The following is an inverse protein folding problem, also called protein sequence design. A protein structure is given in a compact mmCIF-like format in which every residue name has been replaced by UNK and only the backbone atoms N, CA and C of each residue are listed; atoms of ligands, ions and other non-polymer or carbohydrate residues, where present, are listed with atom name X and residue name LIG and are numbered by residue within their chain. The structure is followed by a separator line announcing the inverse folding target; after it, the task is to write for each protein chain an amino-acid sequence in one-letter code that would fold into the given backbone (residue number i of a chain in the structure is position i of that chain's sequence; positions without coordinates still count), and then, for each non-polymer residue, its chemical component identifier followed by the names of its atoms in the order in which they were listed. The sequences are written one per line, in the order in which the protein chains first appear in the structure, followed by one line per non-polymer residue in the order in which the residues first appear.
data_IF_973007873187
#
_entry.id   IF_973007873187
#
_cell.length_a   1.000
_cell.length_b   1.000
_cell.length_c   1.000
_cell.angle_alpha   90.00
_cell.angle_beta   90.00
_cell.angle_gamma   90.00
#
_symmetry.space_group_name_H-M   'P 1'
#
loop_
_entity.id
_entity.type
_entity.pdbx_description
1 polymer ?
#
# COMPACT_ATOMS: atom_id res chain seq x y z
N UNK A 1 9.34 7.86 0.76
CA UNK A 1 9.40 8.81 0.57
C UNK A 1 10.96 9.66 0.72
N UNK A 2 11.63 9.14 1.19
CA UNK A 2 13.54 9.86 1.61
C UNK A 2 13.62 9.93 -0.05
N UNK A 3 13.60 8.57 -1.53
CA UNK A 3 14.22 8.58 -2.37
C UNK A 3 13.37 9.90 -3.70
N UNK A 4 12.16 10.09 -2.88
CA UNK A 4 11.60 11.30 -3.89
C UNK A 4 12.11 12.70 -3.44
N UNK A 5 12.52 12.47 -2.66
CA UNK A 5 12.80 14.76 -1.97
C UNK A 5 14.35 15.27 -2.77
N UNK A 6 14.48 16.18 -2.81
CA UNK A 6 15.36 17.17 -3.62
C UNK A 6 17.11 16.54 -2.57
N UNK A 7 17.86 16.34 -3.92
CA UNK A 7 19.51 15.93 -2.67
C UNK A 7 19.89 14.54 -2.99
N UNK A 8 18.69 13.99 -3.51
CA UNK A 8 18.52 12.09 -3.54
C UNK A 8 18.55 11.30 -5.05
N UNK A 9 19.23 12.37 -5.94
CA UNK A 9 19.23 11.84 -7.23
C UNK A 9 19.83 10.65 -7.12
N UNK A 10 20.89 10.22 -6.60
CA UNK A 10 21.83 9.29 -7.02
C UNK A 10 20.94 8.29 -6.03
N UNK A 11 20.44 8.16 -4.97
CA UNK A 11 19.69 7.03 -4.51
C UNK A 11 18.77 7.03 -5.07
N UNK A 12 18.29 7.55 -5.75
CA UNK A 12 16.68 7.60 -6.61
C UNK A 12 17.25 6.15 -8.14
N UNK A 13 18.33 6.86 -8.52
CA UNK A 13 18.89 6.18 -9.85
C UNK A 13 18.95 4.59 -9.45
N UNK A 14 20.06 4.59 -7.97
CA UNK A 14 20.52 3.59 -7.81
C UNK A 14 19.37 2.36 -8.05
N UNK A 15 18.21 3.08 -6.83
CA UNK A 15 16.74 2.27 -6.77
C UNK A 15 16.43 2.16 -8.36
N UNK A 16 16.17 2.71 -9.15
CA UNK A 16 15.69 2.27 -10.37
C UNK A 16 16.32 1.45 -10.91
N UNK A 17 17.91 1.60 -11.23
CA UNK A 17 19.13 0.73 -11.65
C UNK A 17 18.73 -0.71 -10.93
N UNK A 18 18.53 -1.13 -10.04
CA UNK A 18 18.47 -2.16 -9.14
C UNK A 18 17.37 -2.75 -9.31
N UNK A 19 16.16 -2.14 -9.52
CA UNK A 19 14.78 -2.70 -9.81
C UNK A 19 14.54 -2.93 -11.45
N UNK A 20 15.12 -2.58 -12.46
CA UNK A 20 15.43 -2.94 -13.69
C UNK A 20 16.55 -4.12 -13.87
N UNK A 21 17.71 -3.86 -13.08
CA UNK A 21 18.46 -5.23 -13.13
C UNK A 21 17.91 -6.73 -12.26
N UNK A 22 17.29 -6.54 -11.19
CA UNK A 22 16.29 -7.20 -11.09
C UNK A 22 14.93 -8.18 -11.87
N UNK A 23 14.35 -6.63 -12.63
CA UNK A 23 13.23 -7.12 -13.95
C UNK A 23 14.28 -8.39 -14.57
N UNK A 24 15.24 -7.77 -15.35
CA UNK A 24 16.00 -8.06 -16.65
C UNK A 24 16.13 -9.50 -15.97
N UNK A 25 16.78 -10.03 -14.79
CA UNK A 25 17.37 -11.34 -14.31
C UNK A 25 16.29 -11.98 -14.25
N UNK A 26 15.17 -11.61 -13.47
CA UNK A 26 13.72 -12.49 -13.63
C UNK A 26 12.92 -13.16 -14.83
N UNK A 27 12.87 -11.70 -15.54
CA UNK A 27 12.46 -12.07 -17.32
C UNK A 27 13.61 -12.93 -17.88
N UNK A 28 14.57 -12.48 -17.67
CA UNK A 28 15.67 -13.84 -18.51
C UNK A 28 15.66 -15.12 -18.11
N UNK A 29 15.58 -15.77 -16.64
CA UNK A 29 15.29 -16.72 -16.45
C UNK A 29 13.72 -17.07 -16.38
N UNK A 30 12.75 -16.23 -16.46
CA UNK A 30 11.12 -16.98 -17.21
C UNK A 30 10.82 -17.36 -18.03
N UNK A 31 11.64 -16.74 -19.23
CA UNK A 31 11.92 -16.96 -20.99
C UNK A 31 13.02 -18.17 -21.23
N UNK A 32 13.88 -18.33 -20.46
CA UNK A 32 15.03 -19.53 -20.72
C UNK A 32 14.43 -20.80 -19.86
N UNK A 33 13.61 -20.68 -18.88
CA UNK A 33 12.60 -21.80 -18.29
C UNK A 33 11.13 -22.29 -19.12
N UNK A 34 11.02 -21.53 -20.09
CA UNK A 34 9.67 -21.30 -20.92
C UNK A 34 8.41 -21.61 -19.65
N UNK A 35 8.64 -21.12 -18.97
CA UNK A 35 7.39 -20.79 -17.82
C UNK A 35 6.05 -20.03 -18.54
N UNK A 36 4.89 -20.95 -17.98
CA UNK A 36 3.62 -20.43 -18.61
C UNK A 36 3.05 -19.16 -17.63
N UNK A 37 3.30 -19.38 -16.50
CA UNK A 37 2.84 -18.50 -15.27
C UNK A 37 4.22 -17.41 -14.81
N UNK A 38 3.91 -15.94 -14.87
CA UNK A 38 4.78 -15.38 -13.93
C UNK A 38 4.85 -15.97 -12.52
N UNK A 39 6.40 -16.42 -12.19
CA UNK A 39 6.68 -16.13 -10.87
C UNK A 39 6.74 -15.45 -10.48
N UNK A 40 6.74 -15.75 -8.94
CA UNK A 40 6.80 -14.99 -7.97
C UNK A 40 8.39 -14.39 -7.72
N UNK A 41 9.18 -14.35 -8.27
CA UNK A 41 10.43 -13.68 -8.47
C UNK A 41 10.09 -12.87 -9.58
N UNK A 42 9.26 -12.92 -10.86
CA UNK A 42 9.08 -12.06 -12.18
C UNK A 42 8.16 -11.11 -11.59
N UNK A 43 7.14 -11.41 -10.31
CA UNK A 43 5.94 -10.23 -10.12
C UNK A 43 6.71 -9.82 -9.31
N UNK A 44 7.19 -9.73 -8.19
CA UNK A 44 8.30 -8.95 -6.85
C UNK A 44 9.41 -8.01 -8.08
N UNK A 45 9.73 -8.40 -9.33
CA UNK A 45 10.57 -7.67 -9.88
C UNK A 45 10.02 -6.36 -10.68
N UNK A 46 8.82 -7.08 -11.14
CA UNK A 46 7.31 -6.01 -12.40
C UNK A 46 7.16 -5.30 -10.62
N UNK A 47 6.85 -5.23 -9.76
CA UNK A 47 6.15 -4.61 -8.53
C UNK A 47 7.49 -3.52 -8.51
N UNK A 48 8.34 -3.79 -8.12
CA UNK A 48 9.71 -3.14 -7.54
C UNK A 48 9.87 -1.91 -8.95
N UNK A 49 9.72 -2.19 -9.96
CA UNK A 49 9.87 -0.93 -11.04
C UNK A 49 8.71 0.04 -10.77
N UNK A 50 7.37 -0.97 -10.18
CA UNK A 50 6.19 0.13 -10.38
C UNK A 50 6.91 1.37 -8.97
N UNK A 51 7.35 0.81 -8.00
CA UNK A 51 7.92 1.51 -6.67
C UNK A 51 8.37 2.43 -7.19
N UNK A 52 9.36 2.19 -8.56
CA UNK A 52 10.63 2.93 -8.78
C UNK A 52 9.91 4.40 -9.45
N UNK A 53 8.92 3.46 -10.42
CA UNK A 53 8.30 5.12 -10.85
C UNK A 53 7.03 5.68 -9.90
N UNK A 54 6.55 5.24 -9.20
CA UNK A 54 6.20 6.19 -7.90
C UNK A 54 7.08 6.97 -7.43
N UNK A 55 8.34 6.92 -7.05
CA UNK A 55 8.94 7.58 -6.59
C UNK A 55 9.57 9.08 -7.88
N UNK A 56 9.86 8.06 -8.88
CA UNK A 56 9.95 9.58 -9.79
C UNK A 56 9.06 10.22 -10.38
N UNK A 57 7.72 9.81 -10.16
CA UNK A 57 6.05 10.34 -10.27
C UNK A 57 5.85 11.27 -9.16
N UNK A 58 6.43 10.86 -7.65
CA UNK A 58 6.30 11.78 -6.64
C UNK A 58 7.41 13.00 -6.79
N UNK A 59 8.59 13.03 -7.47
CA UNK A 59 9.20 14.17 -8.03
C UNK A 59 9.36 15.24 -8.57
N UNK A 60 8.17 14.44 -9.88
CA UNK A 60 7.70 15.35 -10.59
C UNK A 60 6.16 16.00 -10.29
N UNK A 61 5.89 15.54 -8.94
CA UNK A 61 4.36 16.13 -8.64
C UNK A 61 4.84 16.21 -6.54
N UNK A 62 5.38 17.61 -6.75
CA UNK A 62 6.05 17.60 -5.23
C UNK A 62 4.53 18.07 -4.70
N UNK A 63 3.55 18.52 -4.88
CA UNK A 63 2.23 18.77 -4.00
C UNK A 63 1.40 17.48 -3.22
N UNK A 64 1.46 16.51 -4.52
CA UNK A 64 1.53 15.04 -4.33
C UNK A 64 2.77 14.48 -2.98
N UNK A 65 3.46 14.68 -3.31
CA UNK A 65 4.27 13.87 -2.54
C UNK A 65 4.32 14.73 -1.10
N UNK A 66 3.88 16.16 -1.36
CA UNK A 66 4.14 16.43 0.35
C UNK A 66 2.68 16.17 1.28
N UNK A 67 1.75 15.81 0.82
CA UNK A 67 0.61 15.80 0.85
C UNK A 67 0.41 14.24 1.42
N UNK A 68 1.44 12.88 0.45
CA UNK A 68 1.48 11.91 0.98
C UNK A 68 2.10 11.08 1.96
N UNK A 69 3.31 12.77 2.64
CA UNK A 69 4.41 12.95 3.49
C UNK A 69 3.44 13.22 4.69
N UNK A 70 3.12 14.18 4.74
CA UNK A 70 1.80 14.50 6.07
C UNK A 70 0.86 13.21 6.03
N UNK A 71 0.32 12.78 5.31
CA UNK A 71 -0.75 11.44 5.69
C UNK A 71 -0.05 10.64 6.37
N UNK A 72 1.23 10.22 5.17
CA UNK A 72 2.02 9.17 6.41
C UNK A 72 2.35 9.57 7.73
N UNK A 73 2.82 10.84 7.76
CA UNK A 73 3.04 11.43 9.23
C UNK A 73 2.08 10.92 10.45
N UNK A 74 0.64 11.58 10.11
CA UNK A 74 -0.55 11.62 10.82
C UNK A 74 -1.28 10.65 10.88
N UNK A 75 -0.93 9.26 9.71
CA UNK A 75 -1.01 7.73 10.40
C UNK A 75 0.29 7.40 11.36
N UNK A 76 1.08 7.83 11.46
CA UNK A 76 2.19 7.15 12.56
C UNK A 76 1.80 7.91 13.91
N UNK A 77 1.71 9.47 13.77
CA UNK A 77 1.47 9.84 14.81
C UNK A 77 0.15 9.65 15.66
N UNK A 78 -1.00 9.97 14.70
CA UNK A 78 -2.39 10.09 15.25
C UNK A 78 -2.80 8.74 15.61
N UNK A 79 -2.88 7.94 14.54
CA UNK A 79 -3.11 6.55 14.39
C UNK A 79 -2.76 5.39 15.23
N UNK A 80 -1.18 4.87 14.65
CA UNK A 80 -0.18 4.26 15.60
C UNK A 80 -0.02 4.51 16.94
N UNK A 81 0.65 5.93 17.00
CA UNK A 81 1.35 6.56 18.01
C UNK A 81 0.23 6.67 18.73
N UNK A 82 -1.37 7.12 18.34
CA UNK A 82 -2.13 7.63 19.62
C UNK A 82 -3.33 6.73 19.62
N UNK A 83 -4.05 6.72 18.81
CA UNK A 83 -5.23 5.87 19.13
C UNK A 83 -5.29 4.34 19.63
N UNK A 84 -4.57 3.96 18.74
CA UNK A 84 -3.98 2.38 18.31
C UNK A 84 -3.35 2.30 19.79
N UNK A 85 -2.31 3.12 20.49
CA UNK A 85 -1.73 3.12 21.17
C UNK A 85 -2.61 3.08 22.76
N UNK A 86 -3.61 3.74 22.65
CA UNK A 86 -4.07 4.25 23.56
C UNK A 86 -5.29 2.70 23.58
N UNK A 87 -6.02 2.53 22.74
CA UNK A 87 -6.53 1.05 22.96
C UNK A 87 -5.51 0.06 23.48
N UNK A 88 -4.60 -0.42 22.75
CA UNK A 88 -3.62 -1.69 23.24
C UNK A 88 -3.34 -1.45 24.57
N UNK A 89 -2.76 -0.19 25.60
CA UNK A 89 -2.82 0.45 26.57
C UNK A 89 -3.68 0.03 27.39
N UNK A 90 -5.35 -0.24 26.98
CA UNK A 90 -6.42 -0.59 27.89
C UNK A 90 -6.54 -2.27 27.69
N UNK A 91 -6.07 -2.33 26.75
CA UNK A 91 -6.59 -3.89 26.53
C UNK A 91 -5.50 -4.93 27.15
N UNK A 92 -4.18 -4.08 27.15
CA UNK A 92 -3.23 -4.84 28.00
C UNK A 92 -3.40 -5.92 29.71
N UNK A 93 -4.85 -4.92 29.89
CA UNK A 93 -5.14 -4.84 31.53
C UNK A 93 -5.61 -6.34 31.20
N UNK A 94 -6.08 -7.12 30.41
CA UNK A 94 -6.56 -8.13 30.57
C UNK A 94 -5.75 -9.23 29.40
N UNK A 95 -4.87 -8.66 28.66
CA UNK A 95 -4.32 -9.89 27.80
C UNK A 95 -3.06 -8.83 27.38
N UNK A 96 -2.05 -9.35 28.27
CA UNK A 96 -0.49 -8.75 28.04
C UNK A 96 0.01 -8.80 26.24
N UNK A 97 -0.65 -9.27 25.52
CA UNK A 97 0.33 -9.37 24.34
C UNK A 97 0.31 -8.10 23.27
N UNK A 98 -0.92 -7.42 23.77
CA UNK A 98 -1.36 -6.40 23.36
C UNK A 98 0.03 -5.56 23.88
N UNK A 99 0.90 -5.56 24.80
CA UNK A 99 1.91 -4.38 24.99
C UNK A 99 3.16 -4.47 23.60
N UNK A 100 2.73 -5.85 22.80
CA UNK A 100 3.69 -5.43 21.85
C UNK A 100 3.08 -5.58 20.14
N UNK A 101 1.89 -4.28 20.53
CA UNK A 101 1.20 -4.62 19.35
C UNK A 101 1.83 -4.18 18.06
N UNK A 102 2.79 -3.05 18.73
CA UNK A 102 3.54 -2.40 17.20
C UNK A 102 4.80 -3.82 16.05
N UNK A 103 4.86 -5.00 16.76
CA UNK A 103 5.15 -6.04 16.64
C UNK A 103 4.54 -7.09 15.78
N UNK A 104 3.18 -6.81 16.28
CA UNK A 104 1.65 -7.78 15.44
C UNK A 104 1.36 -7.09 14.41
N UNK A 105 1.27 -5.79 14.26
CA UNK A 105 1.18 -4.58 13.26
C UNK A 105 2.24 -4.64 12.21
N UNK A 106 3.36 -4.60 12.19
CA UNK A 106 4.28 -5.23 11.61
C UNK A 106 3.96 -5.70 9.85
N UNK A 107 4.65 -5.74 9.21
CA UNK A 107 4.57 -6.94 7.68
C UNK A 107 3.24 -5.99 6.77
N UNK A 108 2.58 -6.54 6.78
CA UNK A 108 1.52 -6.46 5.23
C UNK A 108 0.47 -5.65 6.34
N UNK A 109 -0.16 -5.17 7.28
CA UNK A 109 -1.18 -4.85 8.02
C UNK A 109 -1.25 -3.92 7.52
N UNK A 110 -0.55 -2.72 7.46
CA UNK A 110 -1.19 -1.33 7.00
C UNK A 110 -1.44 -1.19 5.24
N UNK A 111 -0.41 -2.12 4.61
CA UNK A 111 -0.65 -1.84 3.61
C UNK A 111 -2.29 -2.54 2.58
N UNK A 112 -2.22 -3.52 3.65
CA UNK A 112 -3.88 -4.50 3.87
C UNK A 112 -4.81 -3.01 3.98
N UNK A 113 -4.72 -3.14 5.01
CA UNK A 113 -5.59 -1.54 5.42
C UNK A 113 -5.95 -0.02 4.26
N UNK A 114 -5.02 0.02 3.93
CA UNK A 114 -5.29 1.38 2.77
C UNK A 114 -5.48 0.32 1.46
N UNK A 115 -5.27 -0.26 1.01
CA UNK A 115 -5.97 -1.40 -0.18
C UNK A 115 -7.06 -1.61 0.31
N UNK A 116 -7.50 -1.40 1.27
CA UNK A 116 -9.09 -1.94 1.38
C UNK A 116 -9.74 -0.88 1.08
N UNK A 117 -9.40 0.18 1.66
CA UNK A 117 -10.12 1.49 1.97
C UNK A 117 -10.08 2.30 0.85
N UNK A 118 -8.88 2.61 -0.14
CA UNK A 118 -8.68 2.86 -1.64
C UNK A 118 -9.84 1.88 -2.15
N UNK A 119 -9.93 0.44 -2.50
CA UNK A 119 -10.72 0.12 -3.03
C UNK A 119 -12.31 0.19 -3.10
N UNK A 120 -12.65 0.54 -1.21
CA UNK A 120 -13.86 0.27 -1.20
C UNK A 120 -14.21 1.75 -1.20
N UNK A 121 -13.26 2.93 -1.43
CA UNK A 121 -14.14 4.44 -2.11
C UNK A 121 -13.84 4.58 -3.08
N UNK A 122 -13.11 3.63 -4.22
CA UNK A 122 -13.12 3.04 -5.41
C UNK A 122 -14.60 2.67 -5.79
N UNK A 123 -15.52 1.90 -5.14
CA UNK A 123 -16.44 1.16 -5.29
C UNK A 123 -17.86 2.25 -4.90
N UNK A 124 -17.71 2.64 -3.55
CA UNK A 124 -18.72 3.59 -3.09
C UNK A 124 -18.84 5.01 -4.26
N UNK A 125 -17.98 5.58 -4.64
CA UNK A 125 -17.43 6.64 -5.53
C UNK A 125 -17.79 7.46 -4.50
N UNK A 126 -18.31 7.91 -3.60
CA UNK A 126 -18.15 9.20 -2.53
C UNK A 126 -17.42 9.04 -1.29
N UNK A 127 -17.53 9.96 -0.46
CA UNK A 127 -17.23 10.05 0.79
C UNK A 127 -18.63 9.93 1.67
N UNK A 128 -18.33 8.73 2.40
CA UNK A 128 -19.58 8.71 3.50
C UNK A 128 -19.00 8.32 5.00
N UNK A 129 -19.81 8.01 5.72
CA UNK A 129 -19.68 7.26 7.34
C UNK A 129 -19.71 6.01 7.11
N UNK A 130 -20.19 5.43 5.79
CA UNK A 130 -20.39 4.17 5.83
C UNK A 130 -19.41 3.46 5.50
N UNK A 131 -18.06 3.99 4.39
CA UNK A 131 -17.13 3.46 3.90
C UNK A 131 -16.29 2.42 5.39
N UNK A 132 -15.91 3.16 6.52
CA UNK A 132 -15.51 2.18 7.48
C UNK A 132 -15.52 1.15 7.57
N UNK A 133 -17.06 1.03 7.99
CA UNK A 133 -18.21 -0.16 8.56
C UNK A 133 -17.79 -1.00 6.84
N UNK A 134 -18.31 -0.41 5.56
CA UNK A 134 -17.71 -1.66 4.48
C UNK A 134 -16.65 -2.38 4.23
N UNK A 135 -15.32 -1.30 5.25
CA UNK A 135 -14.57 -2.06 4.75
C UNK A 135 -13.93 -3.25 6.16
N UNK A 136 -14.72 -2.95 7.12
CA UNK A 136 -14.51 -3.65 8.34
C UNK A 136 -15.13 -5.09 7.87
N UNK A 137 -16.30 -5.08 6.97
CA UNK A 137 -17.17 -6.14 7.09
C UNK A 137 -16.49 -7.67 5.84
N UNK A 138 -15.31 -6.22 4.77
CA UNK A 138 -14.95 -7.13 4.06
C UNK A 138 -13.64 -7.54 4.52
N UNK A 139 -13.14 -7.11 5.89
CA UNK A 139 -11.94 -7.60 5.74
C UNK A 139 -11.94 -8.58 6.82
N UNK A 140 -13.63 -8.82 7.69
CA UNK A 140 -14.15 -10.11 8.40
C UNK A 140 -14.71 -10.86 7.84
N UNK A 141 -15.05 -10.96 6.25
CA UNK A 141 -15.63 -11.81 5.41
C UNK A 141 -14.56 -12.26 4.52
N UNK A 142 -13.51 -11.71 4.06
CA UNK A 142 -12.93 -11.76 2.68
C UNK A 142 -12.40 -13.13 2.59
N UNK A 143 -12.83 -14.49 1.76
CA UNK A 143 -11.88 -15.56 1.46
C UNK A 143 -10.58 -15.29 1.64
N UNK A 144 -9.89 -14.25 0.76
CA UNK A 144 -8.50 -13.47 1.56
C UNK A 144 -8.48 -12.67 2.89
N UNK A 145 -9.39 -12.70 3.83
CA UNK A 145 -9.65 -12.24 5.07
C UNK A 145 -8.19 -12.45 5.77
N UNK A 146 -7.38 -11.37 5.88
CA UNK A 146 -5.71 -11.91 6.44
C UNK A 146 -5.67 -12.98 7.62
N UNK A 147 -4.94 -14.10 7.85
CA UNK A 147 -5.14 -14.41 9.25
C UNK A 147 -4.01 -13.54 10.56
N UNK A 148 -5.26 -12.54 11.02
CA UNK A 148 -4.98 -11.61 11.76
C UNK A 148 -4.90 -12.21 13.04
N UNK A 149 -3.84 -13.08 13.77
CA UNK A 149 -4.31 -12.95 14.85
C UNK A 149 -4.90 -11.88 16.28
N UNK A 150 -5.26 -12.83 17.09
CA UNK A 150 -6.18 -11.56 18.07
C UNK A 150 -5.84 -10.36 18.03
N UNK A 151 -5.06 -9.43 18.62
CA UNK A 151 -4.44 -8.26 18.34
C UNK A 151 -4.26 -7.73 17.27
N UNK A 152 -3.97 -8.23 16.28
CA UNK A 152 -3.77 -7.52 15.05
C UNK A 152 -5.67 -7.11 14.76
N UNK A 153 -6.15 -8.50 14.50
CA UNK A 153 -7.94 -8.24 14.79
C UNK A 153 -8.64 -7.15 15.08
N UNK A 154 -8.06 -7.41 17.02
CA UNK A 154 -8.80 -6.50 17.49
C UNK A 154 -8.31 -4.58 17.41
N UNK A 155 -7.07 -4.65 16.95
CA UNK A 155 -6.75 -3.19 16.43
C UNK A 155 -6.94 -2.93 15.16
N UNK A 156 -7.66 -3.52 14.33
CA UNK A 156 -7.48 -3.01 12.66
C UNK A 156 -9.04 -2.45 12.74
N UNK A 157 -9.88 -2.54 13.65
CA UNK A 157 -11.18 -1.38 13.68
C UNK A 157 -10.66 0.05 14.07
N UNK A 158 -9.53 -0.10 15.02
CA UNK A 158 -9.47 1.18 15.57
C UNK A 158 -8.54 1.91 14.62
N UNK A 159 -7.74 1.56 14.20
CA UNK A 159 -6.61 1.49 13.10
C UNK A 159 -7.33 2.57 12.02
N UNK A 160 -8.55 1.59 11.31
CA UNK A 160 -9.46 2.14 10.03
C UNK A 160 -10.28 2.95 10.81
N UNK A 161 -10.94 3.23 11.79
CA UNK A 161 -11.38 4.45 12.38
C UNK A 161 -10.61 5.52 12.22
N UNK A 162 -9.05 5.50 12.26
CA UNK A 162 -8.68 6.78 12.85
C UNK A 162 -7.73 7.11 11.46
N UNK A 163 -7.95 6.10 10.87
CA UNK A 163 -7.31 6.15 9.04
C UNK A 163 -8.42 6.75 8.63
N UNK A 164 -9.76 6.58 8.60
CA UNK A 164 -11.06 7.55 8.18
C UNK A 164 -10.94 8.56 8.60
N UNK A 165 -10.96 9.08 9.78
CA UNK A 165 -11.26 10.41 10.00
C UNK A 165 -9.81 11.19 9.41
N UNK A 166 -8.37 10.93 9.60
CA UNK A 166 -7.05 11.39 8.72
C UNK A 166 -7.85 11.79 7.53
N UNK A 167 -8.24 10.59 6.61
CA UNK A 167 -8.73 10.64 5.78
C UNK A 167 -9.89 12.22 5.29
N UNK A 168 -10.66 11.53 5.34
CA UNK A 168 -11.91 12.98 5.78
C UNK A 168 -11.37 14.63 6.15
N UNK A 169 -10.51 15.03 6.88
CA UNK A 169 -9.71 16.18 6.81
C UNK A 169 -8.44 16.24 6.24
N UNK A 170 -8.24 15.63 5.34
CA UNK A 170 -7.73 15.64 3.86
C UNK A 170 -8.32 15.96 3.26
N UNK A 171 -9.74 16.41 2.90
CA UNK A 171 -10.50 15.73 1.87
C UNK A 171 -11.61 16.60 1.54
N UNK A 172 -11.60 17.60 1.86
CA UNK A 172 -12.43 18.64 1.43
C UNK A 172 -13.06 18.72 0.05
N UNK A 173 -12.39 17.64 -1.15
CA UNK A 173 -12.80 18.44 -2.69
C UNK A 173 -12.71 17.47 -3.70
N UNK A 174 -11.92 16.17 -3.20
CA UNK A 174 -11.79 15.35 -4.25
C UNK A 174 -11.52 13.92 -3.91
N UNK A 175 -12.16 12.83 -4.41
CA UNK A 175 -11.88 11.19 -4.23
C UNK A 175 -10.89 10.87 -4.60
N UNK A 176 -10.98 10.92 -6.34
CA UNK A 176 -9.73 10.19 -6.75
C UNK A 176 -8.55 10.83 -6.00
N UNK A 177 -8.17 11.63 -5.79
CA UNK A 177 -6.77 12.09 -4.94
C UNK A 177 -6.20 11.41 -4.18
N UNK A 178 -7.18 11.06 -2.90
CA UNK A 178 -7.71 10.19 -1.75
C UNK A 178 -7.05 8.51 -2.21
N UNK A 179 -7.95 8.26 -3.31
CA UNK A 179 -7.52 6.99 -3.73
C UNK A 179 -6.40 6.35 -4.23
N UNK A 180 -6.03 7.74 -5.04
CA UNK A 180 -4.74 7.47 -5.43
C UNK A 180 -3.73 7.59 -4.24
N UNK A 181 -3.69 8.68 -3.48
CA UNK A 181 -3.01 8.55 -2.44
C UNK A 181 -2.76 7.43 -1.36
N UNK A 182 -3.73 7.01 -0.81
CA UNK A 182 -3.92 5.60 -0.43
C UNK A 182 -3.12 4.50 -1.24
N UNK A 183 -3.23 4.35 -2.45
CA UNK A 183 -2.88 3.10 -3.17
C UNK A 183 -1.08 3.33 -3.37
N UNK A 184 -0.91 4.96 -3.52
CA UNK A 184 0.90 4.97 -3.91
C UNK A 184 1.15 4.98 -1.86
N UNK A 185 0.97 5.32 -1.25
CA UNK A 185 1.44 4.72 -0.01
C UNK A 185 1.26 3.53 0.57
N UNK A 186 0.25 2.75 -0.21
CA UNK A 186 -0.19 0.92 0.44
C UNK A 186 1.74 0.54 -0.31
N UNK A 187 1.42 0.94 -1.62
CA UNK A 187 2.25 0.32 -2.47
C UNK A 187 4.17 0.93 -2.04
N UNK A 188 4.24 1.75 -1.53
CA UNK A 188 5.58 1.86 -0.86
C UNK A 188 5.84 1.89 0.31
N UNK A 189 5.23 1.38 1.13
CA UNK A 189 4.95 0.81 2.48
C UNK A 189 4.66 -0.63 2.46
N UNK A 190 4.33 -1.30 1.42
CA UNK A 190 4.54 -3.13 1.44
C UNK A 190 5.32 -3.51 1.28
N UNK A 191 6.32 -4.16 2.38
CA UNK A 191 7.53 -5.24 1.92
C UNK A 191 7.87 -5.61 0.87
N UNK A 192 6.48 -6.19 0.37
CA UNK A 192 6.51 -7.41 -0.96
C UNK A 192 5.03 -7.14 -1.26
N UNK A 193 5.25 -6.00 -2.66
CA UNK A 193 3.74 -5.69 -3.10
C UNK A 193 3.81 -6.52 -3.94
N UNK A 194 4.31 -7.16 -5.00
CA UNK A 194 4.36 -8.45 -5.95
C UNK A 194 3.60 -9.25 -5.40
N UNK A 195 3.69 -9.86 -4.53
CA UNK A 195 2.94 -10.94 -4.05
C UNK A 195 2.00 -10.92 -3.01
N UNK A 196 1.62 -9.70 -2.62
CA UNK A 196 0.34 -9.14 -1.82
C UNK A 196 -0.77 -9.07 -2.97
N UNK A 197 -1.44 -9.69 -3.17
CA UNK A 197 -2.51 -9.70 -4.20
C UNK A 197 -3.64 -8.46 -3.45
N UNK A 198 -3.91 -8.00 -2.64
CA UNK A 198 -4.48 -6.84 -2.18
C UNK A 198 -3.71 -5.85 -2.80
N UNK A 199 -2.73 -5.25 -2.71
CA UNK A 199 -2.10 -4.28 -3.16
C UNK A 199 -2.01 -4.79 -4.59
N UNK A 200 -1.62 -5.64 -5.42
CA UNK A 200 -1.46 -5.64 -6.84
C UNK A 200 -2.95 -5.09 -7.23
N UNK A 201 -3.81 -5.90 -6.85
CA UNK A 201 -5.52 -5.73 -7.16
C UNK A 201 -5.82 -4.03 -7.38
N UNK A 202 -6.08 -3.74 -5.66
CA UNK A 202 -6.56 -2.49 -5.44
C UNK A 202 -5.58 -1.29 -5.33
N UNK A 203 -4.02 -1.81 -5.85
CA UNK A 203 -2.91 -0.12 -5.84
C UNK A 203 -2.58 -0.37 -7.47
N UNK A 204 -1.92 -1.66 -7.76
CA UNK A 204 -1.00 -2.04 -8.70
C UNK A 204 -1.75 -1.14 -9.77
N UNK A 205 -2.85 -2.23 -10.34
CA UNK A 205 -3.62 -1.96 -11.01
C UNK A 205 -3.84 -0.74 -11.67
N UNK A 206 -4.68 0.02 -10.44
CA UNK A 206 -4.94 1.34 -10.90
C UNK A 206 -4.32 2.30 -11.34
N UNK A 207 -3.15 2.26 -10.35
CA UNK A 207 -1.51 3.38 -10.58
C UNK A 207 -1.05 3.20 -11.89
N UNK A 208 -1.19 2.13 -12.43
CA UNK A 208 -0.78 1.86 -13.42
C UNK A 208 -0.93 2.67 -14.77
N UNK A 209 -1.86 3.28 -14.94
CA UNK A 209 -2.60 4.08 -15.74
C UNK A 209 -2.07 5.22 -15.75
N UNK A 210 -2.22 5.65 -14.66
CA UNK A 210 -2.04 6.95 -13.55
C UNK A 210 -0.57 7.70 -13.27
N UNK A 211 0.00 6.92 -13.23
CA UNK A 211 1.52 7.02 -12.30
C UNK A 211 2.47 6.07 -12.83
N UNK A 212 2.30 5.13 -13.77
CA UNK A 212 3.33 4.20 -13.96
C UNK A 212 3.78 5.00 -15.55
N UNK A 213 4.92 4.47 -16.02
CA UNK A 213 5.23 4.27 -17.43
C UNK A 213 4.39 3.99 -18.42
N UNK A 214 4.48 3.58 -19.42
CA UNK A 214 3.88 2.83 -20.35
C UNK A 214 4.95 1.65 -20.32
N UNK A 215 6.36 1.75 -20.34
CA UNK A 215 6.90 0.77 -20.29
C UNK A 215 6.83 -0.24 -18.96
N UNK A 216 6.46 0.30 -18.02
CA UNK A 216 6.19 -0.30 -16.64
C UNK A 216 5.11 -1.08 -16.96
N UNK A 217 3.98 -0.18 -17.45
CA UNK A 217 2.66 -0.78 -17.85
C UNK A 217 2.85 -1.82 -18.12
N UNK A 218 3.34 -1.94 -19.16
CA UNK A 218 3.55 -3.46 -20.57
C UNK A 218 4.28 -4.47 -19.40
N UNK A 219 4.95 -4.11 -18.77
CA UNK A 219 5.58 -5.03 -17.69
C UNK A 219 4.88 -5.58 -17.08
N UNK A 220 4.05 -5.21 -16.06
CA UNK A 220 3.40 -5.54 -15.11
C UNK A 220 1.98 -6.60 -15.64
N UNK A 221 1.56 -5.83 -16.88
CA UNK A 221 0.86 -6.99 -17.95
C UNK A 221 1.74 -8.23 -18.16
N UNK A 222 2.55 -8.00 -18.28
CA UNK A 222 3.42 -9.24 -18.68
C UNK A 222 3.91 -10.56 -17.40
N UNK A 223 4.06 -9.83 -16.10
CA UNK A 223 4.04 -9.94 -14.83
C UNK A 223 2.31 -10.20 -14.19
N UNK A 224 1.72 -10.46 -14.82
CA UNK A 224 0.07 -10.76 -14.46
C UNK A 224 -0.20 -10.02 -13.12
N UNK A 225 0.04 -8.56 -12.89
CA UNK A 225 0.10 -7.61 -11.80
C UNK A 225 -1.06 -6.41 -12.28
N UNK A 226 -1.37 -6.75 -13.50
CA UNK A 226 -2.58 -5.90 -13.46
C UNK A 226 -3.82 -6.87 -14.18
N UNK A 227 -4.94 -7.05 -13.18
CA UNK A 227 -6.16 -7.87 -13.63
C UNK A 227 -6.55 -7.86 -15.15
N UNK A 228 -7.44 -8.82 -15.32
CA UNK A 228 -7.59 -8.81 -16.41
C UNK A 228 -8.87 -7.88 -16.60
#
# INVERSE_FOLDING_TARGET
MRRAEPGHEEDRERFRDAAEQEWRRSRSRFVANKWRTPTLYLRRAGAGLAAADTVDWLVRNPGEREGLKGFGYRINSDVFGGEMATEAQKRKRKDPAFAEYGSHTAGHFWCELLSELALTLHRIGNVTDQVPEEVKAVLRESENAPDWGPVRSALADTALDGLWKIAQEAFASNPKTLSRGLRLLALLICPDPGAHERVTEASVGPLAREVFSEETEGRLEFAQLLGD
#
